data_IF_046886495531
#
_entry.id   IF_046886495531
#
_cell.length_a   1.000
_cell.length_b   1.000
_cell.length_c   1.000
_cell.angle_alpha   90.00
_cell.angle_beta   90.00
_cell.angle_gamma   90.00
#
_symmetry.space_group_name_H-M   'P 1'
#
loop_
_entity.id
_entity.type
_entity.pdbx_description
1 polymer ?
#
# COMPACT_ATOMS: atom_id res chain seq x y z
N UNK A 1 15.86 -8.87 20.64
CA UNK A 1 16.06 -8.38 18.91
C UNK A 1 14.23 -8.53 18.75
N UNK A 2 13.69 -7.45 17.99
CA UNK A 2 12.52 -7.41 17.60
C UNK A 2 12.46 -8.22 16.37
N UNK A 3 11.60 -9.36 15.72
CA UNK A 3 11.89 -9.89 15.03
C UNK A 3 10.95 -9.17 13.78
N UNK A 4 10.74 -8.72 12.13
CA UNK A 4 10.03 -8.79 11.74
C UNK A 4 8.10 -8.92 11.58
N UNK A 5 7.93 -10.35 12.04
CA UNK A 5 6.94 -10.62 12.45
C UNK A 5 6.62 -9.69 13.83
N UNK A 6 7.23 -9.63 14.76
CA UNK A 6 7.12 -9.24 16.39
C UNK A 6 6.52 -7.56 15.84
N UNK A 7 6.93 -6.62 14.90
CA UNK A 7 6.79 -5.46 14.50
C UNK A 7 5.53 -5.45 13.77
N UNK A 8 4.55 -6.39 12.99
CA UNK A 8 3.66 -6.45 12.67
C UNK A 8 3.11 -6.22 13.78
N UNK A 9 3.08 -7.48 14.49
CA UNK A 9 1.81 -7.57 15.29
C UNK A 9 1.72 -6.31 16.41
N UNK A 10 3.01 -5.86 17.35
CA UNK A 10 2.71 -4.55 17.84
C UNK A 10 2.25 -3.35 17.28
N UNK A 11 2.47 -3.67 15.89
CA UNK A 11 1.35 -2.73 15.09
C UNK A 11 0.08 -2.49 14.98
N UNK A 12 -0.33 -3.88 14.79
CA UNK A 12 -1.70 -4.49 14.74
C UNK A 12 -2.12 -4.08 16.02
N UNK A 13 -1.53 -4.41 17.27
CA UNK A 13 -2.11 -4.40 18.43
C UNK A 13 -2.03 -2.39 19.28
N UNK A 14 -1.31 -2.01 18.49
CA UNK A 14 -1.59 -0.45 18.43
C UNK A 14 -2.06 0.41 17.76
N UNK A 15 -2.62 -0.20 17.00
CA UNK A 15 -3.85 0.57 16.13
C UNK A 15 -5.13 -0.23 16.33
N UNK A 16 -5.10 -1.22 16.82
CA UNK A 16 -5.85 -1.64 17.45
C UNK A 16 -6.88 -0.76 19.01
N UNK A 17 -5.83 -0.55 19.68
CA UNK A 17 -5.95 0.01 20.73
C UNK A 17 -6.33 1.28 20.65
N UNK A 18 -5.78 1.96 19.30
CA UNK A 18 -6.70 3.75 18.82
C UNK A 18 -7.83 3.51 17.82
N UNK A 19 -8.04 2.50 17.97
CA UNK A 19 -9.78 2.39 17.60
C UNK A 19 -10.02 1.88 16.09
N UNK A 20 -8.87 1.46 15.35
CA UNK A 20 -8.51 0.96 14.36
C UNK A 20 -9.09 -0.40 13.94
N UNK A 21 -10.30 -0.74 12.74
CA UNK A 21 -10.41 -2.02 12.43
C UNK A 21 -8.89 -2.97 11.51
N UNK A 22 -8.73 -3.81 12.47
CA UNK A 22 -7.62 -5.05 11.71
C UNK A 22 -8.16 -5.32 10.17
N UNK A 23 -8.03 -4.75 8.89
CA UNK A 23 -8.35 -5.96 7.94
C UNK A 23 -7.32 -6.31 7.33
N UNK A 24 -7.63 -7.62 6.49
CA UNK A 24 -6.67 -7.95 5.74
C UNK A 24 -5.97 -6.86 4.41
N UNK A 25 -4.98 -7.94 3.97
CA UNK A 25 -4.56 -7.37 2.95
C UNK A 25 -5.51 -7.78 1.75
N UNK A 26 -5.41 -7.02 0.84
CA UNK A 26 -6.54 -7.00 -0.51
C UNK A 26 -5.81 -8.03 -0.94
N UNK A 27 -6.61 -9.25 -1.66
CA UNK A 27 -6.32 -10.76 -2.20
C UNK A 27 -6.14 -10.68 -3.55
N UNK A 28 -5.46 -8.86 -4.10
CA UNK A 28 -4.66 -9.24 -5.38
C UNK A 28 -3.51 -8.22 -5.50
N UNK A 29 -3.04 -8.10 -6.57
CA UNK A 29 -1.91 -7.88 -6.77
C UNK A 29 -2.09 -6.07 -6.79
N UNK A 30 -1.40 -5.37 -6.28
CA UNK A 30 -1.22 -3.83 -5.79
C UNK A 30 -0.44 -3.55 -5.61
N UNK A 31 0.16 -2.16 -6.27
CA UNK A 31 1.35 -1.64 -6.02
C UNK A 31 1.72 -0.17 -5.13
N UNK A 32 1.05 -0.77 -3.70
CA UNK A 32 0.71 0.13 -2.55
C UNK A 32 -0.77 -0.07 -1.54
N UNK A 33 -0.58 0.24 -0.15
CA UNK A 33 -1.43 0.02 0.54
C UNK A 33 -2.66 0.76 0.31
N UNK A 34 -2.98 1.92 -0.46
CA UNK A 34 -3.72 3.19 -0.94
C UNK A 34 -4.55 2.63 -2.13
N UNK A 35 -4.04 1.51 -2.38
CA UNK A 35 -4.65 0.89 -3.55
C UNK A 35 -6.06 -0.28 -3.08
N UNK A 36 -5.78 -0.53 -1.76
CA UNK A 36 -7.01 -1.41 -0.87
C UNK A 36 -8.14 -0.48 -1.14
N UNK A 37 -9.29 -1.40 -0.95
CA UNK A 37 -10.89 -0.58 -1.29
C UNK A 37 -11.01 0.24 -0.03
N UNK A 38 -10.41 -0.56 1.13
CA UNK A 38 -10.31 -0.04 2.64
C UNK A 38 -9.75 1.69 2.87
N UNK A 39 -9.10 2.06 2.14
CA UNK A 39 -8.15 3.22 1.80
C UNK A 39 -9.07 3.73 0.63
N UNK A 40 -8.50 3.73 -0.86
CA UNK A 40 -9.00 4.53 -1.60
C UNK A 40 -10.13 4.93 -1.54
N UNK A 41 -11.42 3.75 -2.11
CA UNK A 41 -13.00 3.74 -1.51
C UNK A 41 -13.47 4.66 -0.21
N UNK A 42 -13.05 4.47 0.23
CA UNK A 42 -13.23 4.38 2.15
C UNK A 42 -12.57 6.20 2.21
N UNK A 43 -11.96 6.38 1.42
CA UNK A 43 -11.16 8.29 1.25
C UNK A 43 -12.33 8.97 1.08
N UNK A 44 -13.46 8.24 0.20
CA UNK A 44 -14.74 8.78 -0.34
C UNK A 44 -15.52 9.15 0.46
N UNK A 45 -16.48 9.71 0.24
CA UNK A 45 -17.78 10.46 1.23
C UNK A 45 -17.43 10.88 2.54
N UNK A 46 -18.47 11.25 3.27
CA UNK A 46 -18.95 11.49 4.56
C UNK A 46 -18.42 10.63 5.79
N UNK A 47 -18.57 9.44 5.52
CA UNK A 47 -18.92 8.39 6.71
C UNK A 47 -17.19 8.35 7.05
N UNK A 48 -17.69 8.44 8.73
CA UNK A 48 -15.85 8.06 9.52
C UNK A 48 -15.74 6.71 9.30
N UNK A 49 -14.07 6.19 9.31
CA UNK A 49 -13.59 5.19 9.37
C UNK A 49 -12.17 5.27 9.79
N UNK A 50 -11.84 3.98 10.19
CA UNK A 50 -10.29 3.65 10.61
C UNK A 50 -10.57 2.20 10.62
N UNK A 51 -8.92 2.02 9.86
CA UNK A 51 -8.92 0.91 9.28
C UNK A 51 -6.77 0.81 9.32
N UNK A 52 -6.32 -0.76 10.05
CA UNK A 52 -5.15 -0.39 9.73
C UNK A 52 -5.33 -2.30 9.41
N UNK A 53 -4.10 -2.27 8.21
CA UNK A 53 -3.79 -3.84 7.51
C UNK A 53 -2.06 -3.54 7.25
N UNK A 54 -1.92 -4.93 6.68
CA UNK A 54 -0.56 -5.02 5.81
C UNK A 54 -1.15 -5.38 4.83
N UNK A 55 -0.53 -4.48 3.65
CA UNK A 55 -0.21 -4.82 2.67
C UNK A 55 0.87 -4.85 1.43
N UNK A 56 0.75 -6.50 1.54
CA UNK A 56 1.93 -6.34 0.10
C UNK A 56 2.10 -6.04 -0.90
N UNK A 57 2.78 -4.79 -1.25
CA UNK A 57 3.02 -3.70 -2.49
C UNK A 57 4.13 -4.29 -3.43
N UNK A 58 3.70 -4.31 -4.74
CA UNK A 58 4.06 -5.14 -6.18
C UNK A 58 4.99 -3.99 -6.43
N UNK A 59 5.91 -3.67 -6.80
CA UNK A 59 6.62 -2.86 -8.00
C UNK A 59 7.25 -3.69 -9.17
N UNK A 60 6.83 -4.35 -10.36
CA UNK A 60 8.05 -5.13 -10.87
C UNK A 60 9.28 -3.99 -11.71
N UNK A 61 8.90 -2.67 -11.62
CA UNK A 61 10.32 -1.74 -12.05
C UNK A 61 11.20 -1.62 -11.07
N UNK A 62 10.80 -2.50 -9.80
CA UNK A 62 11.53 -2.23 -8.77
C UNK A 62 12.97 -3.75 -8.14
N UNK A 63 12.16 -4.41 -8.91
CA UNK A 63 12.73 -6.02 -9.27
C UNK A 63 14.62 -5.76 -9.33
N UNK A 64 15.24 -6.42 -8.67
CA UNK A 64 16.51 -6.44 -8.67
C UNK A 64 17.10 -7.73 -8.51
N UNK A 65 16.55 -8.60 -8.71
CA UNK A 65 17.15 -10.53 -8.66
C UNK A 65 17.92 -10.86 -7.25
N UNK A 66 17.29 -10.63 -6.24
CA UNK A 66 17.44 -10.53 -5.14
C UNK A 66 18.69 -10.50 -4.77
N UNK A 67 19.26 -8.98 -5.76
CA UNK A 67 20.87 -8.50 -5.76
C UNK A 67 21.17 -7.42 -5.33
N UNK A 68 20.31 -6.82 -4.63
CA UNK A 68 19.87 -5.33 -3.89
C UNK A 68 19.62 -5.35 -2.46
N UNK A 69 20.35 -5.11 -1.68
CA UNK A 69 19.77 -5.05 0.02
C UNK A 69 18.73 -4.06 0.33
N UNK A 70 18.00 -3.05 -0.17
CA UNK A 70 17.22 -2.78 -0.30
C UNK A 70 16.12 -2.12 -1.21
N UNK A 71 16.70 -2.65 -2.34
CA UNK A 71 15.23 -2.90 -3.41
C UNK A 71 14.50 -4.21 -3.58
N UNK A 72 13.32 -3.81 -3.80
CA UNK A 72 12.21 -5.64 -3.70
C UNK A 72 11.20 -5.16 -5.10
N UNK A 73 11.29 -6.35 -5.76
CA UNK A 73 10.08 -6.19 -6.83
C UNK A 73 8.39 -6.09 -5.43
N UNK A 74 8.26 -7.05 -4.78
CA UNK A 74 7.07 -7.14 -3.53
C UNK A 74 8.13 -6.35 -2.12
N UNK A 75 7.32 -5.23 -1.89
CA UNK A 75 7.93 -5.11 0.12
C UNK A 75 6.35 -4.93 0.79
N UNK A 76 6.45 -4.79 1.83
CA UNK A 76 5.02 -5.05 2.61
C UNK A 76 5.04 -3.24 3.67
N UNK A 77 3.64 -2.96 3.00
CA UNK A 77 3.50 -1.79 3.53
C UNK A 77 2.17 -2.14 5.00
N UNK A 78 3.01 -1.29 5.93
CA UNK A 78 1.59 -1.19 7.13
C UNK A 78 0.88 0.33 7.01
N UNK A 79 -0.36 -0.27 6.75
CA UNK A 79 -1.51 1.31 5.88
C UNK A 79 -1.93 1.18 7.33
N UNK A 80 -2.37 2.75 7.57
CA UNK A 80 -3.35 3.10 8.72
C UNK A 80 -3.88 4.24 7.80
N UNK A 81 -5.39 4.15 7.65
CA UNK A 81 -6.14 4.87 7.37
C UNK A 81 -7.49 5.27 8.32
N UNK A 82 -7.51 7.31 8.62
CA UNK A 82 -8.50 7.46 9.44
C UNK A 82 -8.98 8.75 9.09
N UNK A 83 -10.70 8.50 8.92
CA UNK A 83 -11.33 9.30 8.38
C UNK A 83 -12.59 9.94 9.51
N UNK A 84 -12.44 10.92 9.57
CA UNK A 84 -11.59 12.17 9.43
C UNK A 84 -10.38 12.28 10.05
N UNK A 85 -9.48 12.72 9.33
CA UNK A 85 -8.13 13.00 9.84
C UNK A 85 -8.20 13.67 11.18
N UNK A 86 -7.12 13.08 12.55
CA UNK A 86 -7.42 13.96 13.55
C UNK A 86 -6.11 14.31 13.51
N UNK A 87 -6.71 15.72 14.74
CA UNK A 87 -5.51 16.70 14.82
C UNK A 87 -3.74 16.20 15.04
N UNK A 88 -4.22 15.10 16.21
CA UNK A 88 -3.36 14.31 16.56
C UNK A 88 -2.51 13.49 15.83
N UNK A 89 -2.52 12.94 14.87
CA UNK A 89 -2.55 12.03 13.90
C UNK A 89 -0.78 11.89 14.45
N UNK A 90 0.19 13.21 14.41
CA UNK A 90 1.53 12.72 14.24
C UNK A 90 1.92 12.40 15.57
N UNK A 91 1.16 12.41 16.71
CA UNK A 91 1.16 12.25 17.96
C UNK A 91 0.64 10.58 17.97
N UNK A 92 -0.14 9.99 17.47
CA UNK A 92 -0.53 8.90 17.44
C UNK A 92 0.74 7.89 16.39
N UNK A 93 0.74 8.57 15.62
CA UNK A 93 2.31 7.96 14.61
C UNK A 93 3.78 7.82 15.70
N UNK A 94 3.87 8.87 16.34
CA UNK A 94 5.14 8.79 17.25
C UNK A 94 4.93 7.62 18.13
N UNK A 95 3.51 7.61 18.96
CA UNK A 95 3.19 6.38 19.80
C UNK A 95 3.50 5.44 19.75
N UNK A 96 2.79 5.07 17.83
CA UNK A 96 3.28 3.78 17.64
C UNK A 96 5.05 3.43 17.51
N UNK A 97 5.75 4.04 17.41
CA UNK A 97 7.04 4.10 17.06
C UNK A 97 7.68 3.53 18.81
N UNK A 98 6.91 4.26 19.27
CA UNK A 98 7.36 3.83 20.90
C UNK A 98 6.88 2.47 21.20
N UNK A 99 6.00 2.18 20.88
CA UNK A 99 5.14 0.85 20.89
C UNK A 99 5.91 -0.24 20.09
N UNK A 100 7.06 0.49 19.50
CA UNK A 100 8.09 -0.58 18.78
C UNK A 100 9.46 -0.74 20.12
N UNK A 101 9.31 0.15 20.47
CA UNK A 101 10.50 0.68 21.80
C UNK A 101 11.74 1.21 20.87
N UNK A 102 10.98 2.32 20.13
CA UNK A 102 12.25 3.34 19.28
C UNK A 102 11.47 4.52 20.05
N UNK A 103 12.90 4.83 20.99
CA UNK A 103 13.02 6.17 21.75
C UNK A 103 12.90 7.36 20.68
N UNK A 104 11.76 7.85 20.88
CA UNK A 104 11.58 9.26 19.70
C UNK A 104 12.31 10.46 20.52
N UNK A 105 12.80 10.44 21.21
CA UNK A 105 13.50 11.44 21.99
C UNK A 105 15.18 11.52 21.61
N UNK A 106 15.69 10.12 21.25
CA UNK A 106 17.22 9.87 21.62
C UNK A 106 17.60 9.88 19.81
N UNK A 107 16.64 9.69 18.89
CA UNK A 107 16.59 9.35 17.29
C UNK A 107 16.34 10.69 16.59
N UNK A 108 17.13 10.83 15.72
CA UNK A 108 16.97 12.27 14.63
C UNK A 108 15.37 11.49 14.08
N UNK A 109 14.22 12.51 13.94
CA UNK A 109 13.06 11.93 13.18
C UNK A 109 12.87 13.38 13.10
N UNK A 110 12.86 12.91 11.38
CA UNK A 110 12.60 14.28 10.51
C UNK A 110 10.98 13.76 9.89
N UNK A 111 10.82 15.46 9.68
CA UNK A 111 9.00 15.18 8.85
C UNK A 111 9.26 16.22 7.43
N UNK A 112 9.85 15.63 6.45
CA UNK A 112 9.93 16.47 5.03
C UNK A 112 8.85 16.09 4.28
N UNK A 113 8.42 17.95 3.98
CA UNK A 113 7.25 17.69 3.43
C UNK A 113 7.18 17.35 1.70
N UNK A 114 6.22 16.52 1.63
CA UNK A 114 6.19 15.24 0.33
C UNK A 114 4.93 15.41 -0.11
N UNK A 115 4.47 16.25 -1.06
CA UNK A 115 3.11 15.92 -1.62
C UNK A 115 2.63 14.98 -2.83
N UNK A 116 2.38 14.06 -1.93
CA UNK A 116 2.04 12.49 -2.32
C UNK A 116 1.24 12.41 -3.81
N UNK A 117 1.43 12.00 -4.54
CA UNK A 117 0.46 11.69 -5.88
C UNK A 117 0.42 10.24 -6.66
N UNK A 118 -0.34 9.72 -6.69
CA UNK A 118 -0.88 8.80 -7.52
C UNK A 118 -1.67 8.63 -9.13
N UNK A 119 -0.87 8.93 -10.40
CA UNK A 119 -1.74 9.37 -11.48
C UNK A 119 -2.36 8.45 -11.98
N UNK A 120 -2.14 7.38 -12.11
CA UNK A 120 -3.39 6.38 -12.26
C UNK A 120 -4.75 5.82 -11.51
N UNK A 121 -4.69 6.05 -10.13
CA UNK A 121 -6.20 6.47 -8.89
C UNK A 121 -6.56 8.03 -9.24
N UNK A 122 -5.81 8.74 -10.16
CA UNK A 122 -6.50 10.46 -9.75
C UNK A 122 -6.22 11.09 -8.16
N UNK A 123 -5.30 10.40 -7.28
CA UNK A 123 -5.23 10.70 -6.19
C UNK A 123 -4.05 11.28 -6.08
N UNK A 124 -4.28 12.78 -4.82
CA UNK A 124 -3.51 13.28 -4.31
C UNK A 124 -3.28 13.48 -2.57
N UNK A 125 -2.47 13.93 -2.22
CA UNK A 125 -2.17 14.71 -1.08
C UNK A 125 -1.41 15.49 -0.23
N UNK A 126 -1.26 16.25 0.08
CA UNK A 126 -0.36 17.18 1.03
C UNK A 126 0.22 15.72 2.18
N UNK A 127 1.65 15.75 2.31
CA UNK A 127 2.08 15.07 3.84
C UNK A 127 3.38 14.72 3.69
N UNK A 128 4.10 14.43 4.25
CA UNK A 128 5.34 14.30 4.91
C UNK A 128 6.04 13.09 4.51
N UNK A 129 6.88 12.59 4.21
CA UNK A 129 8.20 11.90 4.37
C UNK A 129 8.87 11.76 5.78
N UNK A 130 8.78 10.56 6.55
CA UNK A 130 9.35 10.83 7.85
C UNK A 130 10.47 9.83 7.68
N UNK A 131 12.04 10.55 8.09
CA UNK A 131 13.15 10.05 7.94
C UNK A 131 13.76 10.02 9.59
N UNK A 132 14.04 8.65 9.57
CA UNK A 132 14.70 8.30 10.63
C UNK A 132 15.85 8.16 11.07
N UNK A 133 16.93 8.92 11.30
CA UNK A 133 18.58 8.55 11.21
C UNK A 133 19.23 8.61 10.00
N UNK A 134 18.34 9.32 9.05
CA UNK A 134 18.66 9.91 7.78
C UNK A 134 18.32 8.22 6.65
N UNK A 135 16.96 7.60 7.17
CA UNK A 135 16.52 6.73 6.31
C UNK A 135 14.72 6.86 6.28
N UNK A 136 14.49 7.08 5.48
CA UNK A 136 12.84 7.20 5.25
C UNK A 136 12.47 5.89 5.61
N UNK A 137 11.18 5.91 6.49
CA UNK A 137 10.57 4.40 7.05
C UNK A 137 9.00 4.82 6.90
N UNK A 138 8.55 6.07 6.99
CA UNK A 138 7.27 6.39 6.91
C UNK A 138 6.66 7.51 5.81
N UNK A 139 5.74 7.34 5.04
CA UNK A 139 5.13 8.31 4.33
C UNK A 139 3.54 8.36 4.86
N UNK A 140 3.18 9.90 5.41
CA UNK A 140 1.93 10.82 5.66
C UNK A 140 1.25 11.31 4.63
N UNK A 141 -0.05 11.09 4.30
CA UNK A 141 -0.84 11.82 3.36
C UNK A 141 -2.01 12.10 3.84
N UNK A 142 -2.36 13.57 4.19
CA UNK A 142 -3.98 13.76 3.55
C UNK A 142 -4.63 13.97 2.52
N UNK A 143 -5.27 12.65 2.45
CA UNK A 143 -6.01 13.08 0.90
C UNK A 143 -6.42 14.25 0.71
N UNK A 144 -6.48 15.04 -0.39
CA UNK A 144 -7.23 16.22 -1.38
C UNK A 144 -8.21 15.52 -2.19
N UNK A 145 -7.64 14.85 -3.12
CA UNK A 145 -8.66 13.89 -4.21
C UNK A 145 -8.04 12.43 -4.89
N UNK A 146 -9.45 11.88 -4.07
CA UNK A 146 -8.91 10.27 -4.86
C UNK A 146 -9.74 10.16 -5.79
N UNK A 147 -9.90 9.36 -7.03
CA UNK A 147 -10.60 9.04 -8.03
C UNK A 147 -11.19 10.31 -8.72
N UNK A 148 -10.14 11.79 -8.67
CA UNK A 148 -10.52 12.85 -9.12
C UNK A 148 -11.66 13.95 -8.14
N UNK A 149 -12.32 12.73 -7.44
CA UNK A 149 -13.54 13.59 -6.32
C UNK A 149 -12.45 13.88 -5.34
N UNK A 150 -12.97 15.30 -4.44
CA UNK A 150 -12.63 16.01 -3.74
C UNK A 150 -12.92 15.02 -2.38
N UNK A 151 -12.02 14.88 -1.43
CA UNK A 151 -11.87 14.23 0.30
C UNK A 151 -12.62 15.00 1.04
N UNK A 152 -13.77 14.75 1.35
CA UNK A 152 -14.67 15.85 2.55
C UNK A 152 -15.36 15.05 3.59
N UNK A 153 -15.11 14.52 4.52
CA UNK A 153 -13.79 14.96 5.69
C UNK A 153 -12.31 14.46 4.72
N UNK A 154 -11.01 15.24 4.80
CA UNK A 154 -9.88 14.99 4.56
C UNK A 154 -9.90 13.71 5.44
N UNK A 155 -8.99 12.59 4.90
CA UNK A 155 -8.48 11.25 5.35
C UNK A 155 -7.24 11.38 5.87
N UNK A 156 -6.84 11.26 6.62
CA UNK A 156 -5.53 11.35 7.16
C UNK A 156 -4.95 9.56 6.46
N UNK A 157 -4.18 9.42 5.91
CA UNK A 157 -3.39 7.74 5.96
C UNK A 157 -1.52 8.20 6.51
N UNK A 158 -1.54 7.08 7.03
CA UNK A 158 0.09 6.37 6.80
C UNK A 158 0.27 5.24 6.59
N UNK A 159 1.86 5.65 5.80
CA UNK A 159 2.01 4.31 5.34
C UNK A 159 3.36 4.02 5.88
N UNK A 160 4.18 2.83 6.80
CA UNK A 160 5.12 2.56 7.22
C UNK A 160 5.70 1.43 6.20
N UNK A 161 6.65 1.52 6.24
CA UNK A 161 7.92 0.89 5.04
C UNK A 161 8.47 -0.36 5.85
N UNK A 162 7.68 -1.37 5.83
CA UNK A 162 8.14 -2.47 7.47
C UNK A 162 9.65 -2.91 7.06
N UNK A 163 9.87 -3.56 5.94
CA UNK A 163 11.51 -3.57 5.82
C UNK A 163 12.52 -2.88 6.77
N UNK A 164 12.18 -1.61 5.82
CA UNK A 164 13.33 -0.07 6.26
C UNK A 164 12.65 0.16 7.81
N UNK A 165 11.99 -0.20 8.49
CA UNK A 165 11.76 0.13 9.78
C UNK A 165 12.47 -0.91 10.71
N UNK A 166 12.24 -2.39 10.03
CA UNK A 166 12.56 -3.40 10.69
C UNK A 166 14.29 -3.53 10.22
N UNK A 167 14.75 -3.22 9.61
CA UNK A 167 16.34 -2.76 9.49
C UNK A 167 17.36 -2.00 10.16
N UNK A 168 16.14 -0.84 10.19
CA UNK A 168 16.87 -0.01 11.62
C UNK A 168 16.54 -0.99 13.21
N UNK A 169 14.84 -1.42 13.81
CA UNK A 169 15.13 -2.24 14.88
C UNK A 169 16.15 -3.09 15.17
N UNK A 170 16.59 -3.98 13.98
CA UNK A 170 17.31 -4.84 14.00
C UNK A 170 18.89 -4.56 13.72
N UNK A 171 19.59 -3.33 13.27
CA UNK A 171 20.54 -2.64 12.84
C UNK A 171 21.31 -3.92 11.78
N UNK A 172 20.44 -4.06 10.58
CA UNK A 172 20.73 -4.90 9.73
C UNK A 172 20.68 -3.92 8.41
N UNK A 173 21.97 -4.40 7.40
CA UNK A 173 21.98 -3.53 6.19
C UNK A 173 21.38 -3.98 5.18
N UNK A 174 20.86 -5.57 5.18
CA UNK A 174 20.84 -6.27 3.93
C UNK A 174 18.98 -7.04 4.30
N UNK A 175 18.08 -6.15 3.91
CA UNK A 175 16.74 -7.00 3.89
C UNK A 175 16.49 -8.67 4.00
N UNK A 176 17.49 -9.20 3.27
CA UNK A 176 17.49 -10.53 3.01
C UNK A 176 18.13 -11.15 4.39
N UNK A 177 18.78 -10.49 5.25
CA UNK A 177 19.15 -10.83 6.63
C UNK A 177 18.38 -10.74 7.64
N UNK A 178 17.36 -10.03 7.83
CA UNK A 178 16.36 -9.53 8.61
C UNK A 178 15.75 -11.07 9.47
N UNK A 179 15.39 -11.11 10.34
CA UNK A 179 14.86 -12.11 11.30
C UNK A 179 13.66 -11.68 11.24
N UNK A 180 12.74 -12.69 10.34
CA UNK A 180 11.44 -12.86 10.50
C UNK A 180 11.02 -13.70 11.31
N UNK A 181 11.10 -14.64 11.90
CA UNK A 181 10.59 -15.19 13.40
C UNK A 181 11.87 -16.24 13.70
N UNK A 182 11.80 -16.36 15.22
CA UNK A 182 12.38 -17.16 15.90
C UNK A 182 11.84 -18.71 16.80
N UNK A 183 12.15 -19.79 16.72
CA UNK A 183 11.00 -20.96 17.32
C UNK A 183 12.39 -21.76 18.07
N UNK A 184 11.81 -22.27 19.53
CA UNK A 184 12.61 -22.79 19.83
C UNK A 184 11.71 -24.70 19.78
N UNK A 185 13.35 -25.54 18.91
CA UNK A 185 12.71 -27.04 18.48
C UNK A 185 12.73 -27.74 19.98
N UNK A 186 12.41 -28.91 19.81
CA UNK A 186 11.85 -29.72 20.77
C UNK A 186 13.38 -30.93 21.48
N UNK A 187 15.05 -30.27 20.51
CA UNK A 187 15.81 -30.61 21.28
C UNK A 187 16.39 -28.97 22.26
N UNK A 188 15.85 -28.01 22.53
CA UNK A 188 16.15 -27.23 23.16
C UNK A 188 16.78 -25.68 22.33
N UNK A 189 17.30 -26.41 20.73
CA UNK A 189 18.19 -25.18 19.75
C UNK A 189 16.90 -23.90 19.11
N UNK A 190 17.63 -23.28 18.92
CA UNK A 190 16.82 -21.93 18.48
C UNK A 190 17.07 -21.87 17.32
N UNK A 191 15.88 -22.12 16.43
CA UNK A 191 16.04 -21.60 15.31
C UNK A 191 15.58 -20.27 14.57
N UNK A 192 16.01 -19.52 13.60
CA UNK A 192 16.00 -18.41 13.03
C UNK A 192 15.64 -18.83 11.53
N UNK A 193 14.64 -17.82 11.15
CA UNK A 193 13.76 -17.62 10.03
C UNK A 193 14.17 -16.48 9.46
N UNK A 194 14.96 -16.41 8.20
CA UNK A 194 15.60 -15.22 7.82
C UNK A 194 14.19 -14.67 6.73
N UNK A 195 14.12 -13.31 6.39
CA UNK A 195 13.20 -12.95 5.07
C UNK A 195 13.46 -13.11 4.03
N UNK A 196 14.85 -13.67 3.91
CA UNK A 196 15.80 -13.86 2.88
C UNK A 196 15.40 -15.24 2.67
N UNK A 197 14.99 -16.29 3.54
CA UNK A 197 14.39 -17.65 3.55
C UNK A 197 12.97 -17.37 2.93
N UNK A 198 12.29 -16.43 2.83
CA UNK A 198 10.83 -16.27 2.57
C UNK A 198 10.94 -16.14 1.48
N UNK A 199 11.46 -15.05 0.95
CA UNK A 199 11.46 -13.88 -0.05
C UNK A 199 12.04 -14.06 -0.91
N UNK A 200 13.52 -14.74 -1.02
CA UNK A 200 14.60 -14.03 -1.72
C UNK A 200 14.46 -14.91 -3.12
N UNK A 201 13.82 -16.19 -3.32
CA UNK A 201 13.82 -17.31 -4.29
C UNK A 201 12.66 -16.45 -5.33
N UNK A 202 11.70 -16.09 -4.59
CA UNK A 202 10.64 -15.10 -5.28
C UNK A 202 10.67 -13.69 -6.10
N UNK A 203 11.94 -13.22 -5.01
CA UNK A 203 12.63 -12.16 -5.94
C UNK A 203 13.10 -12.59 -7.07
N UNK A 204 14.18 -13.34 -6.84
CA UNK A 204 14.69 -13.81 -8.02
C UNK A 204 13.46 -14.18 -9.13
N UNK A 205 12.57 -15.18 -9.06
CA UNK A 205 11.73 -15.49 -10.09
C UNK A 205 10.91 -14.45 -10.55
N UNK A 206 10.15 -13.46 -9.86
CA UNK A 206 9.76 -11.99 -10.38
C UNK A 206 10.68 -11.30 -11.23
N UNK A 207 11.73 -11.25 -11.11
CA UNK A 207 12.20 -9.86 -11.48
C UNK A 207 12.72 -10.74 -13.07
N UNK A 208 13.25 -12.25 -13.09
CA UNK A 208 12.84 -12.39 -14.33
C UNK A 208 11.66 -13.03 -15.22
N UNK A 209 10.86 -12.99 -14.69
CA UNK A 209 9.19 -12.95 -15.24
C UNK A 209 8.87 -11.54 -15.72
N UNK A 210 8.98 -10.35 -14.82
CA UNK A 210 8.98 -8.90 -15.21
C UNK A 210 9.31 -9.05 -16.22
N UNK A 211 10.83 -8.73 -16.23
CA UNK A 211 12.11 -8.30 -16.95
C UNK A 211 12.08 -9.27 -18.62
N UNK A 212 11.71 -10.26 -18.71
CA UNK A 212 12.25 -11.08 -19.59
C UNK A 212 11.25 -12.12 -19.85
N UNK A 213 10.60 -12.94 -19.16
CA UNK A 213 9.60 -13.93 -19.52
C UNK A 213 8.32 -13.45 -20.15
N UNK A 214 7.93 -12.61 -19.20
CA UNK A 214 6.38 -12.13 -19.32
C UNK A 214 5.92 -11.77 -20.88
N UNK A 215 4.96 -12.49 -21.38
CA UNK A 215 4.83 -12.19 -23.10
C UNK A 215 3.81 -11.20 -22.61
N UNK A 216 4.33 -9.86 -23.97
CA UNK A 216 3.65 -9.01 -23.55
C UNK A 216 2.32 -8.43 -24.69
N UNK A 217 2.04 -9.39 -25.12
CA UNK A 217 0.66 -9.78 -26.56
C UNK A 217 0.02 -9.89 -25.24
N UNK A 218 0.20 -11.03 -24.85
CA UNK A 218 -0.87 -11.23 -23.64
C UNK A 218 -1.16 -10.76 -22.77
N UNK A 219 -0.19 -9.96 -22.01
CA UNK A 219 -0.61 -8.38 -21.30
C UNK A 219 -1.28 -7.46 -21.56
N UNK A 220 -0.74 -7.07 -23.57
CA UNK A 220 -1.49 -5.86 -23.60
C UNK A 220 -2.96 -6.46 -23.94
N UNK A 221 -3.64 -7.80 -24.33
CA UNK A 221 -4.68 -8.52 -24.90
C UNK A 221 -5.25 -8.71 -22.97
N UNK A 222 -4.51 -8.56 -22.14
CA UNK A 222 -5.37 -8.98 -20.36
C UNK A 222 -5.74 -7.23 -20.31
N UNK A 223 -4.69 -6.17 -20.39
CA UNK A 223 -5.16 -4.80 -19.89
C UNK A 223 -6.29 -4.44 -21.04
N UNK A 224 -6.23 -4.31 -22.19
CA UNK A 224 -7.83 -4.12 -22.78
C UNK A 224 -9.18 -4.85 -23.01
N UNK A 225 -8.79 -6.41 -21.48
CA UNK A 225 -10.13 -7.27 -20.94
C UNK A 225 -10.25 -6.44 -20.10
N UNK A 226 -9.46 -6.19 -18.90
CA UNK A 226 -9.84 -5.33 -17.94
C UNK A 226 -10.80 -4.00 -17.91
N UNK A 227 -9.99 -3.29 -18.99
CA UNK A 227 -10.64 -2.12 -19.09
C UNK A 227 -11.86 -2.18 -19.39
N UNK A 228 -12.32 -2.79 -20.19
CA UNK A 228 -13.38 -2.99 -20.77
C UNK A 228 -14.72 -3.46 -20.13
N UNK A 229 -14.21 -4.91 -18.98
CA UNK A 229 -14.76 -5.18 -18.16
C UNK A 229 -15.06 -4.22 -16.96
N UNK A 230 -14.50 -3.34 -16.77
CA UNK A 230 -14.62 -2.69 -15.81
C UNK A 230 -15.78 -1.31 -16.42
N UNK A 231 -15.39 -0.91 -17.39
CA UNK A 231 -16.79 -0.41 -17.98
C UNK A 231 -17.94 -0.82 -18.15
N UNK A 232 -17.83 -2.47 -18.27
CA UNK A 232 -19.12 -2.88 -18.40
C UNK A 232 -19.49 -2.82 -16.83
N UNK A 233 -18.83 -3.13 -16.05
CA UNK A 233 -19.80 -3.68 -14.53
C UNK A 233 -19.95 -2.29 -14.16
N UNK A 234 -19.27 -1.39 -14.44
CA UNK A 234 -20.30 0.43 -14.17
C UNK A 234 -21.43 0.14 -14.45
N UNK A 235 -21.63 0.21 -16.19
CA UNK A 235 -22.89 0.19 -16.49
C UNK A 235 -24.31 -0.34 -16.23
N UNK A 236 -23.55 -1.60 -14.60
CA UNK A 236 -24.53 -2.35 -13.88
C UNK A 236 -24.37 -2.26 -13.10
N UNK A 237 -23.62 -0.99 -12.59
CA UNK A 237 -23.85 -0.43 -10.95
C UNK A 237 -22.91 -1.04 -10.09
N UNK A 238 -22.32 -2.21 -10.67
CA UNK A 238 -20.90 -2.67 -9.81
C UNK A 238 -19.69 -1.97 -9.42
N UNK A 239 -19.73 -1.12 -8.90
CA UNK A 239 -18.62 -0.21 -8.55
C UNK A 239 -17.50 -1.30 -7.78
N UNK A 240 -17.41 -1.91 -6.75
CA UNK A 240 -16.57 -2.90 -6.47
C UNK A 240 -16.03 -4.00 -7.49
N UNK A 241 -16.52 -4.29 -7.98
CA UNK A 241 -16.18 -5.37 -8.88
C UNK A 241 -15.36 -4.95 -10.21
N UNK A 242 -15.81 -3.49 -10.46
CA UNK A 242 -15.29 -2.82 -11.53
C UNK A 242 -13.70 -2.36 -10.69
N UNK A 243 -13.81 -1.78 -9.50
CA UNK A 243 -12.38 -1.88 -9.18
C UNK A 243 -11.56 -2.55 -9.07
N UNK A 244 -12.08 -3.85 -8.64
CA UNK A 244 -11.18 -5.01 -8.88
C UNK A 244 -10.25 -5.06 -10.68
N UNK A 245 -11.05 -4.88 -11.43
CA UNK A 245 -10.74 -4.61 -12.86
C UNK A 245 -9.72 -3.38 -13.12
N UNK A 246 -9.85 -2.58 -12.48
CA UNK A 246 -9.18 -1.03 -12.45
C UNK A 246 -7.50 -1.32 -11.59
N UNK A 247 -7.69 -2.65 -11.11
CA UNK A 247 -6.75 -2.88 -9.83
C UNK A 247 -5.97 -4.03 -10.85
N UNK A 248 -6.44 -5.04 -11.41
CA UNK A 248 -5.60 -5.58 -12.69
C UNK A 248 -4.93 -5.26 -13.84
N UNK A 249 -5.97 -4.16 -14.42
CA UNK A 249 -5.01 -3.79 -15.36
C UNK A 249 -4.20 -2.15 -15.04
N UNK A 250 -4.23 -2.05 -13.71
CA UNK A 250 -2.96 -1.30 -13.09
C UNK A 250 -1.77 -2.18 -12.99
N UNK A 251 -2.10 -3.16 -12.28
CA UNK A 251 -0.77 -4.29 -12.10
C UNK A 251 -0.11 -4.84 -13.58
N UNK A 252 -1.28 -4.78 -14.21
CA UNK A 252 -0.93 -5.42 -15.86
C UNK A 252 -0.16 -4.26 -17.10
N UNK A 253 -0.54 -3.30 -16.55
CA UNK A 253 0.38 -1.85 -16.79
C UNK A 253 1.74 -1.93 -16.19
N UNK A 254 2.68 -2.26 -15.25
CA UNK A 254 3.03 -2.04 -14.07
C UNK A 254 4.19 -3.44 -15.14
N UNK A 255 3.84 -4.39 -15.03
CA UNK A 255 4.11 -5.78 -16.19
C UNK A 255 4.61 -4.99 -17.45
N UNK A 256 3.54 -4.55 -18.46
CA UNK A 256 4.17 -3.91 -19.58
C UNK A 256 4.92 -2.83 -19.23
N UNK A 257 5.59 -1.98 -18.30
CA UNK A 257 6.22 -0.79 -18.44
C UNK A 257 7.49 -1.46 -17.89
N UNK A 258 7.69 -2.49 -17.00
CA UNK A 258 9.07 -3.14 -16.33
C UNK A 258 9.16 -3.90 -17.47
N UNK A 259 8.37 -5.13 -18.19
CA UNK A 259 8.65 -5.58 -19.67
C UNK A 259 9.52 -4.70 -20.56
N UNK A 260 9.24 -3.13 -20.37
CA UNK A 260 9.86 -2.42 -21.70
C UNK A 260 9.17 -2.53 -22.99
N UNK A 261 7.37 -3.02 -23.19
CA UNK A 261 6.76 -3.32 -23.86
C UNK A 261 5.79 -2.11 -24.54
N UNK A 262 6.14 -0.99 -23.67
CA UNK A 262 5.26 0.10 -24.19
C UNK A 262 6.32 1.14 -24.30
N UNK A 263 6.85 2.50 -24.78
CA UNK A 263 6.91 3.51 -25.49
C UNK A 263 6.62 4.54 -23.90
N UNK A 264 7.36 5.67 -24.05
CA UNK A 264 7.52 6.80 -22.92
C UNK A 264 6.06 7.24 -23.24
N UNK A 265 5.58 7.76 -24.55
CA UNK A 265 4.31 7.97 -24.80
C UNK A 265 2.97 7.31 -24.74
N UNK A 266 3.27 6.34 -25.01
CA UNK A 266 2.45 5.42 -24.94
C UNK A 266 1.95 4.53 -23.06
N UNK A 267 3.43 4.54 -22.54
CA UNK A 267 3.19 4.88 -21.27
C UNK A 267 1.98 6.29 -20.57
N UNK A 268 2.23 7.12 -20.94
CA UNK A 268 1.47 8.08 -20.71
C UNK A 268 -0.19 7.71 -20.91
N UNK A 269 -0.76 7.33 -21.95
CA UNK A 269 -1.46 6.90 -22.36
C UNK A 269 -2.39 6.15 -21.69
N UNK A 270 -1.62 5.25 -21.28
CA UNK A 270 -2.20 3.62 -20.43
C UNK A 270 -3.01 4.41 -19.02
N UNK A 271 -1.32 5.38 -18.46
CA UNK A 271 -2.02 6.16 -17.28
C UNK A 271 -3.33 6.75 -17.22
N UNK A 272 -3.31 7.15 -18.20
CA UNK A 272 -4.70 8.01 -18.75
C UNK A 272 -5.82 7.59 -18.87
N UNK A 273 -5.64 5.71 -19.53
CA UNK A 273 -7.10 5.25 -19.86
C UNK A 273 -7.39 4.20 -17.98
N UNK A 274 -6.68 4.03 -17.25
CA UNK A 274 -6.83 3.52 -16.04
C UNK A 274 -7.25 5.17 -15.35
N UNK A 275 -6.58 6.09 -15.36
CA UNK A 275 -6.96 7.04 -14.26
C UNK A 275 -8.61 7.38 -15.03
N UNK A 276 -9.32 7.48 -16.25
CA UNK A 276 -10.61 7.40 -16.74
C UNK A 276 -11.43 6.33 -15.57
N UNK A 277 -11.13 5.03 -15.89
CA UNK A 277 -11.90 4.15 -15.05
C UNK A 277 -11.82 4.12 -13.60
N UNK A 278 -10.94 4.55 -13.29
CA UNK A 278 -10.69 4.81 -11.44
C UNK A 278 -11.16 5.73 -11.49
N UNK A 279 -11.63 7.22 -11.87
CA UNK A 279 -12.63 7.82 -11.69
C UNK A 279 -13.62 7.69 -11.76
N UNK A 280 -14.67 6.74 -12.97
CA UNK A 280 -15.86 6.65 -13.27
C UNK A 280 -16.02 5.34 -12.11
N UNK A 281 -15.29 4.83 -11.78
CA UNK A 281 -15.55 3.94 -10.53
C UNK A 281 -15.65 4.62 -9.12
N UNK A 282 -14.27 5.42 -8.52
CA UNK A 282 -14.75 6.36 -7.70
C UNK A 282 -16.00 7.16 -7.74
N UNK A 283 -16.24 8.09 -8.59
CA UNK A 283 -17.96 8.41 -8.85
C UNK A 283 -19.01 7.57 -8.72
N UNK A 284 -19.30 5.98 -9.10
CA UNK A 284 -19.93 4.96 -8.80
C UNK A 284 -20.18 4.69 -7.52
N UNK A 285 -19.36 4.66 -7.10
CA UNK A 285 -18.92 3.88 -5.42
C UNK A 285 -19.82 5.04 -4.78
N UNK A 286 -19.26 6.12 -5.30
CA UNK A 286 -19.73 7.84 -4.06
C UNK A 286 -21.47 7.77 -4.09
N UNK A 287 -21.95 7.72 -5.45
CA UNK A 287 -23.54 7.16 -6.19
C UNK A 287 -23.91 6.49 -5.12
N UNK A 288 -23.59 5.66 -5.30
CA UNK A 288 -23.69 4.62 -4.42
C UNK A 288 -24.25 4.44 -3.00
N UNK A 289 -22.78 5.10 -2.29
CA UNK A 289 -23.02 5.15 -0.78
C UNK A 289 -23.99 6.14 -0.27
N UNK A 290 -24.07 7.04 -1.38
CA UNK A 290 -24.79 8.27 -1.22
C UNK A 290 -26.68 8.08 -1.40
N UNK A 291 -27.17 6.85 -2.30
CA UNK A 291 -28.33 6.17 -2.44
C UNK A 291 -28.35 5.29 -1.32
N UNK A 292 -27.93 4.59 -0.83
CA UNK A 292 -27.91 4.30 0.34
C UNK A 292 -28.04 5.34 1.92
N UNK A 293 -27.61 6.44 1.62
CA UNK A 293 -28.06 7.82 2.96
C UNK A 293 -26.82 7.52 4.05
N UNK A 294 -25.41 7.28 3.29
CA UNK A 294 -24.09 7.20 4.21
C UNK A 294 -24.45 6.03 4.69
N UNK A 295 -25.00 4.89 5.55
CA UNK A 295 -25.37 4.36 6.19
C UNK A 295 -24.46 3.79 7.91
N UNK A 296 -22.95 4.49 7.31
CA UNK A 296 -22.05 4.75 8.80
C UNK A 296 -22.60 5.80 9.28
N UNK A 297 -22.99 6.77 8.77
CA UNK A 297 -23.39 7.96 9.56
C UNK A 297 -24.31 7.77 10.23
N UNK A 298 -24.83 7.00 10.59
CA UNK A 298 -26.21 6.91 11.77
C UNK A 298 -26.00 5.74 12.59
N UNK A 299 -25.05 5.45 12.55
CA UNK A 299 -24.47 4.25 13.28
C UNK A 299 -23.62 5.18 14.78
N UNK A 300 -23.39 6.35 14.79
CA UNK A 300 -22.85 6.96 15.47
C UNK A 300 -23.65 8.04 16.32
N UNK A 301 -25.11 7.76 16.00
CA UNK A 301 -26.37 9.09 17.00
C UNK A 301 -26.63 7.91 17.61
#
# INVERSE_FOLDING_TARGET
>A
MITFQEVILRLQQYWNQQGCALLQPIDMEVGAGTSHTATFLRALGPEPWRAAYVQPSRRPKDARYGENPNRLHQHHQFQVVIKPAPTNIVDLYLGSLRALGIDTEVNDIRFVEDNWENPTLGAWGLGWEVWMNGMEVTQFTYFQQVGGLECKPITGEITYGLERLTMYLQNCDNVFDLVYTRWQDADGSTRTLTYGDVFHQNEVEQSHYNFEASDPEKLLRQFDYFETEAKRLMDLNLALPAYEMVLKAGHTFNLLDARGAISVTERAAYIARIRTISRSVAQSYYDARERLGFPMLKKNS
#
